data_IF_035107220863
#
_entry.id   IF_035107220863
#
_cell.length_a   1.000
_cell.length_b   1.000
_cell.length_c   1.000
_cell.angle_alpha   90.00
_cell.angle_beta   90.00
_cell.angle_gamma   90.00
#
_symmetry.space_group_name_H-M   'P 1'
#
loop_
_entity.id
_entity.type
_entity.pdbx_description
1 polymer ?
#
# COMPACT_ATOMS: atom_id res chain seq x y z
N UNK A 1 -40.76 -21.30 -18.63
CA UNK A 1 -40.28 -20.14 -17.81
C UNK A 1 -39.43 -20.19 -16.41
N UNK A 2 -38.81 -20.03 -16.16
CA UNK A 2 -38.06 -19.88 -14.70
C UNK A 2 -36.70 -18.82 -15.01
N UNK A 3 -36.53 -17.74 -13.92
CA UNK A 3 -35.74 -16.82 -14.40
C UNK A 3 -34.52 -17.08 -13.10
N UNK A 4 -33.56 -17.15 -13.50
CA UNK A 4 -32.46 -17.50 -12.92
C UNK A 4 -31.97 -16.39 -12.46
N UNK A 5 -32.35 -15.81 -10.84
CA UNK A 5 -31.62 -14.97 -10.20
C UNK A 5 -30.43 -14.56 -10.86
N UNK A 6 -29.50 -13.74 -11.49
CA UNK A 6 -27.91 -12.80 -11.32
C UNK A 6 -27.35 -12.78 -9.88
N UNK A 7 -27.31 -13.44 -9.27
CA UNK A 7 -26.26 -12.79 -8.04
C UNK A 7 -25.62 -11.84 -8.49
N UNK A 8 -26.26 -10.17 -8.30
CA UNK A 8 -25.27 -8.87 -8.44
C UNK A 8 -24.45 -8.78 -6.88
N UNK A 9 -23.45 -9.65 -7.16
CA UNK A 9 -22.15 -8.94 -5.91
C UNK A 9 -20.73 -9.76 -5.70
N UNK A 10 -20.39 -10.15 -6.94
CA UNK A 10 -18.87 -10.04 -6.35
C UNK A 10 -18.22 -9.60 -7.52
N UNK A 11 -17.36 -7.97 -7.20
CA UNK A 11 -16.97 -7.07 -8.00
C UNK A 11 -15.03 -8.31 -8.05
N UNK A 12 -15.00 -9.47 -8.72
CA UNK A 12 -13.95 -9.94 -8.52
C UNK A 12 -13.36 -8.55 -9.68
N UNK A 13 -12.45 -8.37 -9.64
CA UNK A 13 -11.56 -7.35 -10.55
C UNK A 13 -10.33 -8.05 -11.23
N UNK A 14 -10.86 -9.17 -11.31
CA UNK A 14 -9.70 -10.46 -11.44
C UNK A 14 -10.33 -11.33 -12.35
N UNK A 15 -10.53 -11.43 -13.79
CA UNK A 15 -10.60 -11.91 -14.62
C UNK A 15 -9.92 -13.70 -14.32
N UNK A 16 -10.75 -14.75 -14.04
CA UNK A 16 -9.94 -16.01 -13.80
C UNK A 16 -9.29 -16.65 -15.23
N UNK A 17 -10.02 -16.70 -15.77
CA UNK A 17 -9.87 -17.26 -17.24
C UNK A 17 -9.16 -16.25 -18.47
N UNK A 18 -8.32 -15.19 -18.09
CA UNK A 18 -7.81 -14.29 -19.32
C UNK A 18 -6.30 -14.10 -18.44
N UNK A 19 -5.62 -13.35 -19.52
CA UNK A 19 -4.23 -13.62 -19.05
C UNK A 19 -4.24 -12.54 -18.20
N UNK A 20 -3.58 -11.97 -17.25
CA UNK A 20 -3.70 -10.87 -16.50
C UNK A 20 -3.24 -9.65 -16.95
N UNK A 21 -3.83 -8.84 -17.37
CA UNK A 21 -4.03 -7.59 -18.17
C UNK A 21 -3.55 -6.63 -16.66
N UNK A 22 -1.88 -6.52 -16.23
CA UNK A 22 -2.17 -5.17 -14.94
C UNK A 22 -1.70 -4.22 -15.78
N UNK A 23 -2.56 -2.78 -15.28
CA UNK A 23 -2.32 -1.70 -15.92
C UNK A 23 -1.41 -1.31 -14.67
N UNK A 24 -0.28 -0.55 -14.82
CA UNK A 24 0.36 0.18 -13.93
C UNK A 24 0.86 1.26 -14.53
N UNK A 25 0.16 2.93 -14.37
CA UNK A 25 1.13 3.69 -14.71
C UNK A 25 1.70 3.45 -16.12
N UNK A 26 0.85 3.55 -16.96
CA UNK A 26 1.32 3.96 -18.40
C UNK A 26 1.94 2.37 -19.32
N UNK A 27 2.57 1.54 -18.11
CA UNK A 27 2.66 -0.17 -18.50
C UNK A 27 1.88 -0.66 -18.57
N UNK A 28 1.01 -0.97 -19.77
CA UNK A 28 0.28 -2.07 -20.29
C UNK A 28 1.14 -3.57 -19.82
N UNK A 29 1.29 -4.24 -18.91
CA UNK A 29 1.57 -5.72 -19.11
C UNK A 29 0.41 -6.46 -19.33
N UNK A 30 -0.10 -6.32 -20.95
CA UNK A 30 -0.88 -7.24 -21.50
C UNK A 30 -0.03 -8.50 -21.12
N UNK A 31 -0.43 -9.89 -20.37
CA UNK A 31 -0.20 -11.10 -20.74
C UNK A 31 0.12 -11.83 -22.21
N UNK A 32 0.54 -10.92 -23.24
CA UNK A 32 1.85 -11.11 -24.86
C UNK A 32 2.69 -12.01 -23.82
N UNK A 33 2.76 -13.19 -24.67
CA UNK A 33 3.75 -13.72 -24.26
C UNK A 33 5.25 -13.17 -24.84
N UNK A 34 5.23 -12.62 -25.42
CA UNK A 34 6.71 -11.51 -25.66
C UNK A 34 6.67 -10.38 -24.72
N UNK A 35 6.93 -10.33 -23.90
CA UNK A 35 7.61 -9.36 -22.49
C UNK A 35 8.76 -9.67 -22.25
N UNK A 36 9.72 -8.69 -22.93
CA UNK A 36 11.20 -9.06 -22.60
C UNK A 36 11.43 -9.02 -21.52
N UNK A 37 12.78 -9.33 -21.15
CA UNK A 37 13.36 -9.49 -19.75
C UNK A 37 13.48 -8.20 -18.79
N UNK A 38 14.05 -6.94 -20.58
CA UNK A 38 14.45 -5.94 -19.72
C UNK A 38 13.17 -5.17 -19.54
N UNK A 39 11.58 -4.98 -20.06
CA UNK A 39 10.53 -5.04 -19.51
C UNK A 39 10.51 -5.06 -18.43
N UNK A 40 10.06 -6.36 -17.96
CA UNK A 40 9.91 -6.71 -16.69
C UNK A 40 11.25 -6.21 -15.06
N UNK A 41 12.54 -5.92 -15.76
CA UNK A 41 13.40 -5.30 -14.97
C UNK A 41 12.98 -4.17 -14.71
N UNK A 42 12.75 -2.92 -15.84
CA UNK A 42 12.57 -1.97 -15.90
C UNK A 42 10.55 -1.71 -15.03
N UNK A 43 10.03 -2.66 -14.77
CA UNK A 43 8.58 -2.65 -14.24
C UNK A 43 8.90 -2.68 -12.78
N UNK A 44 10.14 -3.60 -12.48
CA UNK A 44 9.96 -4.04 -10.91
C UNK A 44 10.58 -2.82 -10.63
N UNK A 45 11.51 -2.29 -11.54
CA UNK A 45 12.19 -1.39 -10.61
C UNK A 45 11.44 -0.42 -10.08
N UNK A 46 10.62 0.51 -11.22
CA UNK A 46 9.55 1.63 -10.88
C UNK A 46 8.62 0.88 -10.08
N UNK A 47 8.21 -0.18 -9.71
CA UNK A 47 7.34 -0.89 -8.51
C UNK A 47 7.84 -0.32 -7.21
N UNK A 48 9.58 -1.19 -7.14
CA UNK A 48 10.30 -0.63 -6.03
C UNK A 48 10.21 0.43 -5.63
N UNK A 49 10.37 1.09 -6.38
CA UNK A 49 10.32 2.93 -5.91
C UNK A 49 9.25 3.48 -5.60
N UNK A 50 7.80 2.34 -5.58
CA UNK A 50 6.58 2.53 -5.21
C UNK A 50 6.61 2.15 -3.56
N UNK A 51 7.74 1.40 -3.11
CA UNK A 51 7.60 0.93 -1.94
C UNK A 51 8.31 1.31 -0.80
N UNK A 52 9.04 2.59 -1.45
CA UNK A 52 10.22 2.98 -0.34
C UNK A 52 9.24 3.57 0.76
N UNK A 53 9.96 3.82 2.04
CA UNK A 53 9.35 3.93 3.18
C UNK A 53 10.04 5.52 3.44
N UNK A 54 9.05 6.67 4.12
CA UNK A 54 9.55 7.74 4.69
C UNK A 54 10.43 7.85 5.72
N UNK A 55 11.72 8.44 6.10
CA UNK A 55 12.26 8.52 7.20
C UNK A 55 11.63 8.38 8.06
N UNK A 56 11.93 7.61 9.49
CA UNK A 56 11.53 7.72 10.45
C UNK A 56 11.11 9.04 11.53
N UNK A 57 12.49 9.38 11.24
CA UNK A 57 12.17 11.12 11.93
C UNK A 57 11.40 11.98 11.03
N UNK A 58 11.25 11.97 9.85
CA UNK A 58 9.75 12.64 9.27
C UNK A 58 8.70 12.38 9.50
N UNK A 59 8.65 10.86 10.16
CA UNK A 59 7.32 10.37 10.60
C UNK A 59 6.84 11.57 11.74
N UNK A 60 7.92 11.19 12.67
CA UNK A 60 7.98 11.94 14.07
C UNK A 60 7.43 13.52 14.04
N UNK A 61 8.25 14.09 13.25
CA UNK A 61 7.96 15.48 12.65
C UNK A 61 5.92 15.39 12.40
N UNK A 62 5.61 14.97 11.62
CA UNK A 62 4.34 14.60 10.39
C UNK A 62 3.45 14.25 12.42
N UNK A 63 3.83 13.54 12.99
CA UNK A 63 2.89 12.57 13.78
C UNK A 63 2.93 14.23 14.80
N UNK A 64 4.47 14.75 15.51
CA UNK A 64 3.79 16.05 16.64
C UNK A 64 2.77 16.86 15.38
N UNK A 65 2.89 17.21 14.58
CA UNK A 65 2.06 18.42 14.20
C UNK A 65 0.48 17.55 14.18
N UNK A 66 -0.08 16.21 13.86
CA UNK A 66 -1.15 15.76 14.19
C UNK A 66 -1.27 15.72 15.73
N UNK A 67 -0.24 15.44 16.80
CA UNK A 67 -0.50 16.05 17.95
C UNK A 67 -1.08 16.96 18.72
N UNK A 68 -0.78 17.82 17.88
CA UNK A 68 -1.42 19.25 18.53
C UNK A 68 -2.93 19.79 17.98
N UNK A 69 -3.39 18.92 16.87
CA UNK A 69 -4.83 18.86 15.81
C UNK A 69 -5.56 18.04 16.42
N UNK A 70 -5.41 17.19 17.45
CA UNK A 70 -5.92 16.12 18.14
C UNK A 70 -6.40 16.32 19.42
N UNK A 71 -6.88 16.43 20.17
CA UNK A 71 -7.97 16.09 20.99
C UNK A 71 -6.87 14.99 22.15
N UNK A 72 -5.73 15.08 22.77
CA UNK A 72 -4.95 14.15 23.83
C UNK A 72 -5.84 13.53 24.73
N UNK A 73 -5.77 12.23 24.93
CA UNK A 73 -6.57 11.47 26.13
C UNK A 73 -5.98 12.28 27.51
N UNK A 74 -6.36 11.84 28.15
CA UNK A 74 -7.24 12.64 29.52
C UNK A 74 -6.17 11.98 30.84
N UNK A 75 -5.35 12.74 31.35
CA UNK A 75 -4.12 12.26 32.39
C UNK A 75 -2.94 11.45 31.35
N UNK A 76 -2.11 11.60 29.83
CA UNK A 76 -1.44 11.51 29.78
C UNK A 76 -0.61 12.58 30.02
N UNK A 77 0.98 12.12 30.07
CA UNK A 77 2.04 13.34 30.38
C UNK A 77 2.53 13.94 28.72
N UNK A 78 3.39 14.95 28.67
CA UNK A 78 4.17 14.71 27.39
C UNK A 78 5.08 14.15 27.05
N UNK A 79 5.40 13.50 27.88
CA UNK A 79 6.61 12.15 27.45
C UNK A 79 5.69 10.86 27.22
N UNK A 80 4.43 10.58 27.41
CA UNK A 80 3.53 9.59 27.46
C UNK A 80 3.51 9.69 25.70
N UNK A 81 2.64 10.84 25.67
CA UNK A 81 2.66 11.48 23.57
C UNK A 81 4.15 11.31 23.17
N UNK A 82 5.09 11.58 22.93
CA UNK A 82 6.16 11.72 22.58
C UNK A 82 6.92 9.79 22.40
N UNK A 83 6.22 8.95 23.89
CA UNK A 83 6.62 7.58 23.14
C UNK A 83 5.40 7.14 22.12
N UNK A 84 4.19 8.14 22.28
CA UNK A 84 3.26 7.18 20.54
C UNK A 84 3.70 7.53 20.09
N UNK A 85 4.41 8.92 19.63
CA UNK A 85 4.58 9.38 18.37
C UNK A 85 5.74 8.29 18.00
N UNK A 86 6.85 7.90 18.78
CA UNK A 86 7.92 6.92 18.45
C UNK A 86 7.49 5.58 18.39
N UNK A 87 6.46 4.90 18.91
CA UNK A 87 6.16 3.64 18.44
C UNK A 87 5.52 4.03 17.04
N UNK A 88 4.31 4.78 16.93
CA UNK A 88 3.82 4.84 15.67
C UNK A 88 4.70 5.09 14.66
N UNK A 89 5.62 6.26 14.83
CA UNK A 89 6.62 6.41 13.55
C UNK A 89 7.26 4.89 13.03
N UNK A 90 7.87 4.06 13.97
CA UNK A 90 8.07 3.10 13.91
C UNK A 90 7.65 2.04 13.07
N UNK A 91 6.52 1.92 13.52
CA UNK A 91 5.35 0.80 12.20
C UNK A 91 5.15 1.48 11.26
N UNK A 92 4.65 2.71 11.49
CA UNK A 92 4.21 3.46 9.87
C UNK A 92 5.83 3.38 9.32
N UNK A 93 6.94 3.25 9.45
CA UNK A 93 8.05 3.17 8.45
C UNK A 93 8.35 1.80 7.98
N UNK A 94 6.96 1.33 8.03
CA UNK A 94 7.39 -0.24 7.56
C UNK A 94 6.43 -0.34 6.31
N UNK A 95 6.08 0.84 6.17
CA UNK A 95 4.78 1.33 4.68
C UNK A 95 5.30 1.99 3.89
N UNK A 96 5.07 1.93 2.55
CA UNK A 96 5.48 3.08 1.70
C UNK A 96 5.00 4.83 1.77
N UNK A 97 6.02 5.57 1.60
CA UNK A 97 5.66 6.76 2.09
C UNK A 97 4.72 7.47 1.53
N UNK A 98 3.90 7.42 0.43
CA UNK A 98 2.75 8.17 0.02
C UNK A 98 1.16 7.50 0.06
N UNK A 99 1.65 6.51 1.10
CA UNK A 99 0.48 5.65 1.78
C UNK A 99 0.18 5.80 3.22
N UNK A 100 1.84 5.98 4.01
CA UNK A 100 1.61 6.53 4.96
C UNK A 100 0.71 8.30 5.32
N UNK A 101 1.44 9.36 4.43
CA UNK A 101 1.52 10.46 4.13
C UNK A 101 -0.30 10.81 3.62
N UNK A 102 -0.70 9.48 2.99
CA UNK A 102 -2.42 9.54 2.90
C UNK A 102 -2.94 9.49 3.95
N UNK A 103 -2.60 8.28 4.83
CA UNK A 103 -3.28 7.60 5.90
C UNK A 103 -3.34 8.93 7.05
N UNK A 104 -2.48 9.46 7.27
CA UNK A 104 -1.66 10.44 8.18
C UNK A 104 -2.93 11.80 7.93
N UNK A 105 -3.46 12.09 6.36
CA UNK A 105 -4.33 13.09 6.21
C UNK A 105 -5.88 12.39 6.62
N UNK A 106 -5.99 11.20 6.38
CA UNK A 106 -7.37 10.69 6.59
C UNK A 106 -7.22 10.70 8.03
N UNK A 107 -6.51 10.49 9.14
CA UNK A 107 -6.47 10.17 10.42
C UNK A 107 -6.88 12.02 10.60
N UNK A 108 -6.14 12.85 10.14
CA UNK A 108 -6.17 14.06 10.91
C UNK A 108 -7.95 14.42 9.92
N UNK A 109 -8.56 14.15 9.24
CA UNK A 109 -9.77 14.61 9.12
C UNK A 109 -11.53 14.18 9.26
N UNK A 110 -10.86 12.58 9.76
CA UNK A 110 -11.79 12.05 10.39
C UNK A 110 -12.13 11.74 11.80
N UNK A 111 -10.93 11.55 12.45
CA UNK A 111 -10.35 11.50 13.38
C UNK A 111 -10.78 13.17 14.56
N UNK A 112 -11.07 12.47 15.69
CA UNK A 112 -11.00 13.66 16.82
C UNK A 112 -10.17 13.46 18.13
N UNK A 113 -10.02 12.45 18.62
CA UNK A 113 -8.91 12.15 19.36
C UNK A 113 -7.44 11.35 18.77
N UNK A 114 -6.52 11.19 19.39
CA UNK A 114 -5.24 10.90 19.51
C UNK A 114 -5.91 9.14 18.82
N UNK A 115 -4.93 8.92 17.27
CA UNK A 115 -5.65 7.52 16.79
C UNK A 115 -4.53 6.42 17.36
N UNK A 116 -4.83 5.51 17.51
CA UNK A 116 -4.17 3.90 17.39
C UNK A 116 -3.71 3.71 16.02
N UNK A 117 -2.39 2.83 15.93
CA UNK A 117 -2.13 2.09 14.60
C UNK A 117 -3.32 1.60 13.75
N UNK A 118 -4.28 1.14 14.22
CA UNK A 118 -5.03 0.45 13.48
C UNK A 118 -5.87 1.14 12.46
N UNK A 119 -6.29 2.57 13.42
CA UNK A 119 -6.85 3.97 12.42
C UNK A 119 -6.05 4.35 11.15
N UNK A 120 -4.91 4.20 11.37
CA UNK A 120 -3.65 4.28 9.95
C UNK A 120 -3.78 3.14 8.77
N UNK A 121 -3.94 2.40 9.69
CA UNK A 121 -3.68 0.52 8.91
C UNK A 121 -4.49 0.64 7.57
N UNK A 122 -5.90 0.82 8.44
CA UNK A 122 -6.88 0.33 7.41
C UNK A 122 -7.21 1.48 5.86
N UNK A 123 -6.49 2.70 6.32
CA UNK A 123 -6.14 3.48 4.84
C UNK A 123 -4.83 2.91 4.00
N UNK A 124 -3.98 1.82 4.69
CA UNK A 124 -2.80 1.61 4.41
C UNK A 124 -3.01 0.08 3.43
N UNK A 125 -3.42 -0.86 3.64
CA UNK A 125 -3.45 -2.42 3.94
C UNK A 125 -4.03 -2.68 2.64
N UNK A 126 -4.92 -2.27 2.39
CA UNK A 126 -5.61 -2.93 0.57
C UNK A 126 -4.51 -1.91 -0.22
N UNK A 127 -4.08 -0.85 -0.23
CA UNK A 127 -3.13 -0.45 -1.20
C UNK A 127 -1.72 -1.26 -1.11
N UNK A 128 -1.50 -1.55 -0.25
CA UNK A 128 -0.40 -2.43 0.23
C UNK A 128 -0.21 -3.93 -0.42
N UNK A 129 -1.32 -4.58 0.07
CA UNK A 129 -1.52 -5.73 -0.43
C UNK A 129 -1.43 -6.02 -2.34
N UNK A 130 -2.04 -4.55 -3.08
CA UNK A 130 -1.77 -4.43 -4.33
C UNK A 130 -0.84 -4.52 -4.52
N UNK A 131 -0.19 -3.87 -4.15
CA UNK A 131 1.38 -3.41 -4.66
C UNK A 131 2.39 -4.63 -4.28
N UNK A 132 2.59 -5.15 -3.22
CA UNK A 132 2.96 -6.57 -2.88
C UNK A 132 2.51 -8.04 -4.02
N UNK A 133 1.54 -7.37 -4.35
CA UNK A 133 0.69 -8.62 -5.50
C UNK A 133 1.66 -8.77 -6.66
N UNK A 134 1.83 -7.08 -7.27
CA UNK A 134 2.00 -6.62 -8.40
C UNK A 134 3.56 -7.06 -8.35
N UNK A 135 4.25 -6.68 -7.31
CA UNK A 135 5.64 -7.03 -7.18
C UNK A 135 6.17 -8.81 -7.49
N UNK A 136 5.47 -9.24 -6.98
CA UNK A 136 5.13 -10.78 -7.03
C UNK A 136 5.38 -11.50 -7.84
N UNK A 137 4.18 -10.92 -8.70
CA UNK A 137 3.93 -11.80 -10.01
C UNK A 137 5.15 -11.07 -11.32
N UNK A 138 5.54 -9.84 -10.78
CA UNK A 138 6.55 -9.10 -11.70
C UNK A 138 7.85 -10.25 -11.57
N UNK A 139 8.11 -10.19 -10.23
CA UNK A 139 9.19 -11.57 -9.74
C UNK A 139 9.28 -12.75 -10.36
N UNK A 140 8.08 -13.32 -10.29
CA UNK A 140 8.00 -14.60 -10.57
C UNK A 140 7.96 -14.54 -12.15
N UNK A 141 7.51 -13.69 -13.25
CA UNK A 141 7.68 -13.70 -14.21
C UNK A 141 9.23 -13.41 -14.77
N UNK A 142 10.24 -12.82 -14.48
CA UNK A 142 11.42 -12.53 -14.29
C UNK A 142 11.71 -14.35 -14.26
N UNK A 143 11.71 -14.84 -13.23
CA UNK A 143 12.08 -16.31 -13.17
C UNK A 143 11.55 -16.84 -13.96
N UNK A 144 10.38 -16.69 -14.50
CA UNK A 144 10.24 -17.85 -15.92
C UNK A 144 11.03 -17.70 -17.05
N UNK A 145 11.38 -16.18 -17.39
CA UNK A 145 12.05 -16.13 -18.42
C UNK A 145 13.31 -15.80 -18.17
N UNK A 146 14.14 -16.20 -17.02
CA UNK A 146 15.56 -16.55 -16.73
C UNK A 146 15.82 -18.18 -16.88
N UNK A 147 14.19 -18.64 -16.32
CA UNK A 147 14.75 -20.36 -16.41
C UNK A 147 14.65 -20.70 -17.83
N UNK A 148 14.07 -20.16 -18.80
CA UNK A 148 13.59 -20.73 -20.59
C UNK A 148 15.06 -20.20 -20.69
N UNK A 149 15.96 -19.40 -20.51
CA UNK A 149 17.49 -18.95 -21.24
C UNK A 149 18.29 -20.07 -21.03
N UNK A 150 18.29 -20.56 -19.84
CA UNK A 150 19.26 -21.57 -19.34
C UNK A 150 18.92 -22.84 -20.31
#
# INVERSE_FOLDING_TARGET
MTKSKVNKDVRVRYPIDKDPVFNLQSINLVGNNNVSLEEVERAIEVVSMSLVALPTDELKQRLTVLATLLIKPSQESAQDVGIRIKSLATELSKFPADLVVYAIEQVKKTHKFWPSFAEFYQHISWRMETRQHLYTCLYNKRLELTAITQ
#
